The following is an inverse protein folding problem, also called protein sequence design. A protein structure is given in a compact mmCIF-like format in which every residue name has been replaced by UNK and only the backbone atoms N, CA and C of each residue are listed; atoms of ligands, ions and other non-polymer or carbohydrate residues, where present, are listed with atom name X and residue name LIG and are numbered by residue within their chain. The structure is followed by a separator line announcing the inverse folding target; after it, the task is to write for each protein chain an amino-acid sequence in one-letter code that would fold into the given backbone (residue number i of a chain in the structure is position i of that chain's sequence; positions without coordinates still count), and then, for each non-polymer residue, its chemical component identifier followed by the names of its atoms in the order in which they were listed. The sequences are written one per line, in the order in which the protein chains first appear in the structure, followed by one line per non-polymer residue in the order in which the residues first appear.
data_IF_875261583677
#
_entry.id   IF_875261583677
#
_cell.length_a   1.000
_cell.length_b   1.000
_cell.length_c   1.000
_cell.angle_alpha   90.00
_cell.angle_beta   90.00
_cell.angle_gamma   90.00
#
_symmetry.space_group_name_H-M   'P 1'
#
loop_
_entity.id
_entity.type
_entity.pdbx_description
1 polymer ?
#
# COMPACT_ATOMS: atom_id res chain seq x y z
N UNK A 1 -11.48 8.65 68.54
CA UNK A 1 -11.99 7.86 67.33
C UNK A 1 -10.87 8.74 66.44
N UNK A 2 -10.14 8.13 65.73
CA UNK A 2 -9.33 8.41 65.03
C UNK A 2 -9.72 7.77 63.57
N UNK A 3 -10.33 8.68 62.56
CA UNK A 3 -10.44 7.91 60.92
C UNK A 3 -9.23 8.36 60.32
N UNK A 4 -9.23 7.08 59.82
CA UNK A 4 -7.94 6.98 59.15
C UNK A 4 -8.57 6.78 57.48
N UNK A 5 -8.12 8.01 56.80
CA UNK A 5 -9.04 7.45 55.49
C UNK A 5 -7.56 6.80 54.50
N UNK A 6 -7.81 5.62 53.56
CA UNK A 6 -7.43 5.15 52.76
C UNK A 6 -7.06 5.66 51.57
N UNK A 7 -6.15 6.47 50.86
CA UNK A 7 -5.72 7.00 49.53
C UNK A 7 -5.57 5.74 48.67
N UNK A 8 -6.64 5.80 48.27
CA UNK A 8 -6.32 4.73 46.90
C UNK A 8 -5.65 5.21 45.74
N UNK A 9 -4.22 4.69 45.05
CA UNK A 9 -3.66 5.36 44.17
C UNK A 9 -3.60 4.69 42.79
N UNK A 10 -4.61 5.25 41.98
CA UNK A 10 -4.95 5.07 40.76
C UNK A 10 -3.67 4.83 39.82
N UNK A 11 -3.06 4.19 39.37
CA UNK A 11 -1.95 3.86 38.76
C UNK A 11 -2.50 3.86 37.19
N UNK A 12 -2.19 4.78 36.75
CA UNK A 12 -2.12 5.63 35.02
C UNK A 12 -1.23 4.64 34.19
N UNK A 13 -1.74 3.82 33.32
CA UNK A 13 -0.98 2.93 32.46
C UNK A 13 0.09 3.68 31.71
N UNK A 14 1.46 3.47 31.76
CA UNK A 14 2.12 4.04 31.10
C UNK A 14 2.11 3.90 29.59
N UNK A 15 1.89 5.21 28.57
CA UNK A 15 1.77 5.42 27.28
C UNK A 15 3.06 5.01 27.04
N UNK A 16 2.96 3.98 26.29
CA UNK A 16 4.77 3.74 25.10
C UNK A 16 4.49 4.90 24.24
N UNK A 17 5.76 6.12 24.65
CA UNK A 17 5.84 6.86 23.71
C UNK A 17 6.87 6.09 22.78
N UNK A 18 5.99 5.84 21.83
CA UNK A 18 7.12 5.41 20.28
C UNK A 18 8.24 7.00 20.40
N UNK A 19 9.53 6.54 20.75
CA UNK A 19 10.59 7.39 20.31
C UNK A 19 11.35 7.35 18.46
N UNK A 20 10.37 9.03 18.51
CA UNK A 20 10.53 9.32 17.09
C UNK A 20 12.60 9.55 17.85
N UNK A 21 13.56 9.05 16.42
CA UNK A 21 14.92 8.85 16.85
C UNK A 21 14.53 10.25 15.66
N UNK A 22 15.00 11.75 15.83
CA UNK A 22 15.45 12.64 15.05
C UNK A 22 16.57 12.79 14.97
N UNK A 23 17.15 12.89 13.54
CA UNK A 23 18.69 13.36 13.44
C UNK A 23 18.36 14.51 13.52
N UNK A 24 19.96 15.54 13.66
CA UNK A 24 20.47 16.30 14.45
C UNK A 24 19.96 17.49 13.01
N UNK A 25 19.43 17.15 12.18
CA UNK A 25 19.14 17.73 10.62
C UNK A 25 17.72 17.61 10.80
N UNK A 26 16.84 17.54 11.65
CA UNK A 26 15.24 17.57 11.37
C UNK A 26 14.84 16.37 10.64
N UNK A 27 15.57 15.66 9.98
CA UNK A 27 14.82 14.39 9.12
C UNK A 27 13.99 13.89 9.61
N UNK A 28 13.56 12.96 9.58
CA UNK A 28 13.02 11.67 9.93
C UNK A 28 13.67 10.73 9.60
N UNK A 29 14.69 9.93 10.49
CA UNK A 29 15.28 9.30 9.72
C UNK A 29 14.63 7.95 9.37
N UNK A 30 14.33 7.47 8.13
CA UNK A 30 13.90 6.22 7.35
C UNK A 30 14.25 5.25 8.24
N UNK A 31 13.40 4.46 9.10
CA UNK A 31 13.45 3.08 10.04
C UNK A 31 12.68 2.12 9.25
N UNK A 32 13.71 1.40 8.75
CA UNK A 32 14.19 0.31 7.86
C UNK A 32 12.81 -0.56 8.76
N UNK A 33 11.80 -1.43 8.19
CA UNK A 33 11.12 -2.61 8.89
C UNK A 33 10.97 -3.57 8.77
N UNK A 34 12.29 -3.96 7.48
CA UNK A 34 12.23 -5.49 7.40
C UNK A 34 13.88 -5.59 6.86
N UNK A 35 14.67 -6.94 7.18
CA UNK A 35 15.58 -7.22 7.21
C UNK A 35 16.48 -7.88 5.39
N UNK A 36 15.60 -7.80 4.81
CA UNK A 36 16.06 -7.50 3.49
C UNK A 36 15.49 -6.66 2.21
N UNK A 37 14.32 -6.65 2.58
CA UNK A 37 14.12 -5.54 1.66
C UNK A 37 14.06 -4.46 1.98
N UNK A 38 13.73 -3.58 1.25
CA UNK A 38 14.10 -1.96 1.69
C UNK A 38 12.24 -1.40 1.81
N UNK A 39 11.90 -1.77 2.99
CA UNK A 39 10.66 -1.60 3.06
C UNK A 39 11.34 -0.78 4.91
N UNK A 40 10.28 0.39 4.71
CA UNK A 40 10.88 1.85 5.73
C UNK A 40 9.57 2.26 6.31
N UNK A 41 9.03 2.16 7.38
CA UNK A 41 8.22 2.92 8.44
C UNK A 41 7.27 3.57 7.61
N UNK A 42 7.21 5.05 7.33
CA UNK A 42 7.15 5.64 6.93
C UNK A 42 6.17 5.16 5.56
N UNK A 43 5.99 3.88 4.60
CA UNK A 43 5.93 2.97 3.45
C UNK A 43 4.83 2.08 4.60
N UNK A 44 4.68 1.95 5.15
CA UNK A 44 4.00 0.75 5.77
C UNK A 44 2.56 0.83 5.95
N UNK A 45 1.79 -0.29 5.64
CA UNK A 45 0.59 -0.33 5.64
C UNK A 45 -0.20 0.06 7.05
N UNK A 46 -1.20 0.23 7.41
CA UNK A 46 -1.81 0.63 8.05
C UNK A 46 -2.77 -0.56 8.71
N UNK A 47 -2.94 -0.90 10.03
CA UNK A 47 -3.21 -1.92 10.99
C UNK A 47 -4.80 -2.19 10.03
N UNK A 48 -5.55 -3.03 9.80
CA UNK A 48 -6.96 -3.49 9.09
C UNK A 48 -7.74 -3.70 10.36
N UNK A 49 -8.30 -2.08 10.68
CA UNK A 49 -9.75 -2.73 11.34
C UNK A 49 -10.97 -2.23 10.46
N UNK A 50 -11.67 -3.27 11.07
CA UNK A 50 -13.33 -3.36 10.33
C UNK A 50 -13.96 -2.25 10.69
N UNK A 51 -15.12 -1.38 9.88
CA UNK A 51 -15.67 -0.51 9.95
C UNK A 51 -14.82 0.80 10.28
N UNK A 52 -13.52 1.18 10.31
CA UNK A 52 -12.60 2.43 10.25
C UNK A 52 -13.05 2.79 9.03
N UNK A 53 -12.70 4.01 8.29
CA UNK A 53 -11.90 4.75 7.42
C UNK A 53 -10.91 4.48 6.97
N UNK A 54 -11.19 3.43 6.28
CA UNK A 54 -9.67 2.17 5.48
C UNK A 54 -10.48 2.07 4.16
N UNK A 55 -9.23 1.65 2.75
CA UNK A 55 -9.21 1.07 1.74
C UNK A 55 -8.56 -0.17 2.46
N UNK A 56 -9.86 -1.28 2.55
CA UNK A 56 -8.92 -2.54 2.54
C UNK A 56 -8.93 -3.67 1.50
N UNK A 57 -7.87 -3.89 1.02
CA UNK A 57 -7.46 -4.49 -0.44
C UNK A 57 -7.22 -5.63 -0.28
N UNK A 58 -7.63 -6.66 -1.04
CA UNK A 58 -7.38 -7.96 -1.48
C UNK A 58 -6.66 -8.18 -1.91
N UNK A 59 -5.87 -8.38 -2.40
CA UNK A 59 -4.98 -9.02 -3.43
C UNK A 59 -5.24 -10.29 -4.12
N UNK A 60 -4.81 -10.48 -5.37
CA UNK A 60 -5.55 -11.46 -6.54
C UNK A 60 -4.43 -11.70 -7.38
N UNK A 61 -4.00 -12.84 -7.69
CA UNK A 61 -3.11 -13.18 -8.91
C UNK A 61 -1.77 -13.02 -8.73
N UNK A 62 -1.50 -13.18 -7.71
CA UNK A 62 0.17 -12.59 -6.64
C UNK A 62 1.18 -14.12 -6.63
N UNK A 63 2.16 -14.26 -6.50
CA UNK A 63 3.37 -14.97 -5.75
C UNK A 63 3.99 -14.26 -4.62
N UNK A 64 4.32 -14.85 -3.90
CA UNK A 64 5.57 -14.64 -2.32
C UNK A 64 6.77 -14.11 -3.10
N UNK A 65 6.82 -12.86 -3.64
CA UNK A 65 8.64 -12.80 -4.24
C UNK A 65 8.60 -11.20 -4.49
N UNK A 66 9.24 -10.80 -4.21
CA UNK A 66 9.92 -9.27 -3.80
C UNK A 66 8.59 -8.19 -2.92
N UNK A 67 8.26 -6.75 -3.64
CA UNK A 67 7.33 -5.95 -2.90
C UNK A 67 6.21 -5.45 -3.34
N UNK A 68 5.02 -5.60 -2.82
CA UNK A 68 3.60 -4.54 -3.30
C UNK A 68 3.90 -3.71 -3.19
N UNK A 69 3.73 -2.56 -3.98
CA UNK A 69 3.48 -1.08 -3.85
C UNK A 69 2.05 -0.75 -4.01
N UNK A 70 1.82 0.71 -3.42
CA UNK A 70 0.21 1.00 -3.74
C UNK A 70 0.71 2.40 -3.96
N UNK A 71 0.13 2.85 -4.82
CA UNK A 71 -0.07 4.95 -4.52
C UNK A 71 -1.51 4.92 -4.60
N UNK A 72 -2.05 6.10 -3.51
CA UNK A 72 -3.48 6.63 -3.35
C UNK A 72 -3.53 7.69 -3.87
N UNK A 73 -4.36 8.04 -4.61
CA UNK A 73 -5.12 9.51 -5.19
C UNK A 73 -6.09 9.85 -4.91
N UNK A 74 -6.30 10.88 -4.80
CA UNK A 74 -7.92 11.75 -4.82
C UNK A 74 -8.69 12.03 -5.65
N UNK A 75 -9.62 12.36 -5.74
CA UNK A 75 -10.40 13.11 -6.55
C UNK A 75 -10.04 13.92 -7.03
N UNK A 76 -8.98 14.63 -7.92
CA UNK A 76 -7.95 15.04 -9.37
C UNK A 76 -7.95 14.30 -10.27
N UNK A 77 -8.78 14.40 -11.08
CA UNK A 77 -8.32 13.30 -12.56
C UNK A 77 -6.79 13.77 -13.20
N UNK A 78 -6.58 14.99 -12.98
CA UNK A 78 -5.26 16.04 -13.50
C UNK A 78 -4.28 15.06 -12.48
N UNK A 79 -4.95 14.98 -11.43
CA UNK A 79 -3.16 15.00 -10.55
C UNK A 79 -3.17 13.13 -10.96
N UNK A 80 -3.83 12.13 -11.33
CA UNK A 80 -4.32 11.02 -11.36
C UNK A 80 -2.84 10.40 -12.50
N UNK A 81 -2.44 9.40 -11.65
CA UNK A 81 -0.74 9.13 -11.98
C UNK A 81 0.12 9.98 -12.24
N UNK A 82 0.26 11.08 -11.79
CA UNK A 82 1.24 12.13 -11.51
C UNK A 82 1.80 11.84 -10.09
N UNK A 83 3.03 12.22 -9.75
CA UNK A 83 3.97 11.99 -9.17
C UNK A 83 3.87 12.32 -7.37
N UNK A 84 3.04 14.47 -8.61
CA UNK A 84 2.44 15.58 -7.12
C UNK A 84 1.02 15.00 -6.84
N UNK A 85 0.62 14.03 -7.18
CA UNK A 85 -1.29 13.83 -7.20
C UNK A 85 -1.11 12.39 -6.02
N UNK A 86 0.12 12.07 -5.69
CA UNK A 86 -0.33 11.01 -4.73
C UNK A 86 -0.42 11.04 -3.34
N UNK A 87 -1.02 10.75 -2.58
CA UNK A 87 -1.89 10.80 -1.22
C UNK A 87 -0.81 10.27 -0.37
N UNK A 88 -0.76 9.35 -0.40
CA UNK A 88 -0.35 8.33 0.23
C UNK A 88 0.90 6.83 -0.43
N UNK A 89 2.11 6.85 -0.26
CA UNK A 89 2.64 5.77 -0.81
C UNK A 89 2.29 4.91 0.26
N UNK A 90 2.24 3.59 -0.30
CA UNK A 90 2.33 1.60 0.60
C UNK A 90 3.18 1.31 0.25
N UNK A 91 4.20 -0.02 0.66
CA UNK A 91 5.12 -0.90 0.20
C UNK A 91 4.47 -1.89 1.55
N UNK A 92 4.83 -3.52 0.80
CA UNK A 92 4.53 -4.67 1.69
C UNK A 92 5.36 -5.52 1.16
N UNK A 93 5.97 -6.58 1.65
CA UNK A 93 6.22 -7.68 1.21
C UNK A 93 5.01 -8.05 0.63
N UNK A 94 5.39 -8.70 -0.54
CA UNK A 94 4.97 -9.70 -1.07
C UNK A 94 4.40 -10.95 -0.63
N UNK A 95 2.90 -11.40 -0.42
CA UNK A 95 3.12 -12.69 -0.58
C UNK A 95 2.12 -13.24 -1.46
N UNK A 96 1.19 -14.80 -1.09
CA UNK A 96 0.17 -15.15 -1.65
C UNK A 96 -1.32 -14.34 -2.05
N UNK A 97 -2.08 -14.66 -3.26
CA UNK A 97 -3.29 -13.98 -3.47
C UNK A 97 -3.69 -14.41 -2.13
N UNK A 98 -4.80 -13.38 -1.54
CA UNK A 98 -5.86 -13.27 -0.84
C UNK A 98 -4.88 -12.58 0.31
N UNK A 99 -3.65 -11.77 0.22
CA UNK A 99 -2.87 -11.07 1.07
C UNK A 99 -4.16 -9.71 1.52
N UNK A 100 -3.83 -9.09 2.09
CA UNK A 100 -4.83 -7.88 2.90
C UNK A 100 -4.10 -6.80 2.94
N UNK A 101 -4.67 -5.98 2.71
CA UNK A 101 -3.41 -4.14 2.81
C UNK A 101 -4.61 -3.24 3.33
N UNK A 102 -4.37 -2.40 4.07
CA UNK A 102 -5.16 -1.46 4.68
C UNK A 102 -4.58 0.00 4.71
N UNK A 103 -5.25 0.61 4.20
CA UNK A 103 -4.82 2.39 3.86
C UNK A 103 -5.96 3.28 4.21
N UNK A 104 -5.68 3.88 5.50
CA UNK A 104 -6.22 4.99 6.21
C UNK A 104 -6.54 6.44 4.96
N UNK A 105 -7.44 6.44 5.08
CA UNK A 105 -7.74 7.80 4.40
C UNK A 105 -8.18 8.72 5.00
N UNK A 106 -7.99 10.37 4.36
CA UNK A 106 -8.26 11.10 5.44
C UNK A 106 -9.77 11.96 5.85
N UNK A 107 -10.47 11.38 4.51
CA UNK A 107 -11.68 11.81 4.93
C UNK A 107 -12.84 10.75 3.91
N UNK A 108 -14.27 10.57 4.11
CA UNK A 108 -14.87 9.97 3.04
C UNK A 108 -14.77 11.22 1.60
N UNK A 109 -14.81 9.93 0.51
CA UNK A 109 -14.80 10.57 -0.60
C UNK A 109 -14.35 9.70 -1.64
N UNK A 110 -14.18 9.90 -2.61
CA UNK A 110 -13.62 9.49 -4.14
C UNK A 110 -12.02 8.81 -4.09
N UNK A 111 -11.76 7.64 -4.07
CA UNK A 111 -10.67 7.71 -4.47
C UNK A 111 -10.26 6.33 -5.51
N UNK A 112 -8.38 6.47 -5.94
CA UNK A 112 -7.86 5.34 -6.90
C UNK A 112 -7.11 5.02 -6.37
N UNK A 113 -6.76 3.71 -6.31
CA UNK A 113 -5.40 2.98 -6.31
C UNK A 113 -4.71 2.50 -7.02
N UNK A 114 -3.59 2.88 -7.57
CA UNK A 114 -2.68 2.08 -8.30
C UNK A 114 -1.75 0.97 -7.59
N UNK A 115 -1.00 -0.15 -8.12
CA UNK A 115 -0.37 -1.03 -7.62
C UNK A 115 0.32 -1.48 -8.56
N UNK A 116 1.63 -2.01 -8.46
CA UNK A 116 2.42 -3.21 -9.21
C UNK A 116 3.55 -3.86 -8.19
N UNK A 117 3.15 -5.01 -8.59
CA UNK A 117 4.40 -6.20 -8.16
C UNK A 117 5.96 -6.05 -8.49
N UNK A 118 6.90 -5.33 -7.74
CA UNK A 118 7.59 -5.13 -7.85
C UNK A 118 9.05 -6.64 -7.48
N UNK A 119 9.23 -7.42 -8.58
CA UNK A 119 9.60 -8.74 -8.16
C UNK A 119 10.77 -8.94 -7.79
N UNK A 120 11.60 -7.50 -8.48
CA UNK A 120 13.40 -7.90 -7.86
C UNK A 120 13.64 -6.82 -6.84
N UNK A 121 12.61 -6.41 -6.39
CA UNK A 121 12.57 -5.41 -5.15
C UNK A 121 13.48 -4.36 -5.24
N UNK A 122 13.53 -3.78 -6.62
CA UNK A 122 14.65 -2.29 -7.03
C UNK A 122 13.85 -0.94 -6.93
N UNK A 123 12.47 -1.16 -6.33
CA UNK A 123 11.59 -0.06 -6.08
C UNK A 123 11.00 0.85 -7.43
N UNK A 124 11.50 0.11 -8.20
CA UNK A 124 11.21 1.10 -9.38
C UNK A 124 10.46 0.54 -10.35
N UNK A 125 9.34 1.01 -11.48
CA UNK A 125 8.36 0.47 -12.44
C UNK A 125 8.93 0.20 -13.25
N UNK A 126 9.73 -0.92 -14.03
CA UNK A 126 9.80 -1.22 -15.21
C UNK A 126 9.16 -1.29 -16.06
N UNK A 127 9.45 -0.26 -17.52
CA UNK A 127 8.43 -0.10 -18.06
C UNK A 127 8.74 -0.32 -20.03
N UNK A 128 8.38 -0.83 -21.02
CA UNK A 128 8.81 -1.06 -22.17
C UNK A 128 8.57 0.08 -22.43
N UNK A 129 9.17 0.54 -23.92
CA UNK A 129 9.18 1.76 -25.24
C UNK A 129 8.01 2.05 -25.44
N UNK A 130 6.65 1.22 -25.32
CA UNK A 130 5.08 1.33 -25.41
C UNK A 130 4.55 1.66 -23.95
N UNK A 131 5.17 2.38 -23.18
CA UNK A 131 4.97 2.38 -21.94
C UNK A 131 4.11 0.80 -20.98
N UNK A 132 3.77 -0.20 -21.26
CA UNK A 132 3.79 -1.44 -20.62
C UNK A 132 4.32 -1.60 -19.85
N UNK A 133 3.46 -1.71 -18.64
CA UNK A 133 4.84 -2.05 -17.73
C UNK A 133 5.24 -3.98 -17.65
N UNK A 134 6.34 -3.71 -17.15
CA UNK A 134 7.15 -5.55 -17.41
C UNK A 134 6.75 -6.22 -15.98
N UNK A 135 6.62 -5.63 -14.78
CA UNK A 135 5.81 -6.25 -14.24
C UNK A 135 4.77 -6.20 -13.89
N UNK A 136 4.31 -7.22 -12.90
CA UNK A 136 2.54 -7.08 -12.44
C UNK A 136 2.26 -5.58 -12.48
N UNK A 137 0.87 -5.09 -12.14
CA UNK A 137 0.45 -4.33 -12.26
C UNK A 137 -1.18 -4.45 -11.92
N UNK A 138 -2.00 -3.70 -10.97
CA UNK A 138 -2.87 -3.90 -10.99
C UNK A 138 -3.61 -2.30 -10.07
N UNK A 139 -4.61 -2.31 -10.96
CA UNK A 139 -5.89 -0.89 -9.72
C UNK A 139 -6.62 -1.39 -9.70
N UNK A 140 -7.29 -0.40 -8.28
CA UNK A 140 -8.76 -0.31 -8.16
C UNK A 140 -9.62 -0.18 -9.37
N UNK A 141 -11.09 -1.24 -8.95
CA UNK A 141 -11.63 -1.79 -10.53
C UNK A 141 -11.39 -2.56 -11.60
N UNK A 142 -9.80 -3.12 -10.99
CA UNK A 142 -9.39 -4.11 -11.95
C UNK A 142 -9.23 -3.63 -13.74
N UNK A 143 -8.98 -2.44 -13.60
CA UNK A 143 -8.68 -1.60 -14.38
C UNK A 143 -7.26 -2.14 -15.07
N UNK A 144 -7.57 -2.49 -16.58
CA UNK A 144 -6.37 -3.39 -17.29
C UNK A 144 -5.63 -2.16 -18.38
N UNK A 145 -4.50 -2.17 -18.18
CA UNK A 145 -3.53 -1.12 -19.04
C UNK A 145 -3.78 -1.64 -21.14
N UNK A 146 -4.37 -1.03 -21.38
CA UNK A 146 -4.33 -1.15 -22.90
C UNK A 146 -3.47 -0.43 -23.45
N UNK A 147 -2.77 -0.92 -24.38
CA UNK A 147 -1.80 -0.31 -25.60
C UNK A 147 -2.46 1.03 -25.97
N UNK A 148 -1.32 1.78 -25.85
CA UNK A 148 -1.04 3.28 -26.18
C UNK A 148 -1.84 3.91 -25.32
N UNK A 149 -2.84 3.66 -24.02
CA UNK A 149 -3.38 4.40 -23.27
C UNK A 149 -3.55 4.14 -22.13
N UNK A 150 -2.87 5.40 -21.43
CA UNK A 150 -2.78 5.41 -19.68
C UNK A 150 -4.32 5.19 -18.76
N UNK A 151 -4.65 4.47 -18.04
CA UNK A 151 -6.48 4.55 -17.32
C UNK A 151 -6.47 6.07 -17.09
N UNK A 152 -7.80 6.43 -17.26
CA UNK A 152 -7.95 7.79 -16.66
C UNK A 152 -8.54 7.40 -14.99
N UNK A 153 -8.87 8.54 -14.48
CA UNK A 153 -9.42 8.29 -13.14
C UNK A 153 -10.52 7.49 -12.86
N UNK A 154 -11.32 8.46 -13.80
CA UNK A 154 -12.79 7.83 -13.93
C UNK A 154 -12.95 6.39 -13.89
N UNK A 155 -12.18 5.27 -14.18
CA UNK A 155 -12.18 3.38 -14.56
C UNK A 155 -11.90 3.05 -13.78
N UNK A 156 -10.84 3.89 -12.43
CA UNK A 156 -10.37 3.17 -11.32
C UNK A 156 -10.80 3.93 -10.08
N UNK A 157 -11.75 5.19 -10.02
CA UNK A 157 -12.26 5.45 -9.21
C UNK A 157 -13.41 4.69 -8.70
N UNK A 158 -13.21 5.00 -6.69
CA UNK A 158 -14.43 4.35 -6.51
C UNK A 158 -14.74 5.26 -4.61
N UNK A 159 -15.89 5.08 -4.34
CA UNK A 159 -15.98 5.62 -3.47
C UNK A 159 -15.97 5.19 -2.14
N UNK A 160 -15.29 6.29 -1.01
CA UNK A 160 -14.96 5.29 0.36
C UNK A 160 -15.91 5.80 1.20
N UNK A 161 -16.92 5.56 1.91
CA UNK A 161 -17.70 6.09 2.86
C UNK A 161 -17.22 6.23 4.64
N UNK A 162 -17.46 6.65 5.13
CA UNK A 162 -17.25 6.89 6.52
C UNK A 162 -16.82 5.58 7.08
N UNK A 163 -17.07 4.20 6.90
CA UNK A 163 -17.50 3.33 7.47
C UNK A 163 -15.88 2.89 6.22
N UNK A 164 -15.72 3.10 5.71
CA UNK A 164 -14.21 2.37 4.73
C UNK A 164 -14.92 1.51 3.70
N UNK A 165 -14.10 1.81 2.51
CA UNK A 165 -14.59 0.60 1.71
C UNK A 165 -13.45 -0.76 1.24
N UNK A 166 -13.93 -1.86 0.88
CA UNK A 166 -13.35 -3.20 0.80
C UNK A 166 -13.69 -3.49 -0.94
N UNK A 167 -11.84 -3.35 -1.37
CA UNK A 167 -12.02 -3.90 -2.87
C UNK A 167 -10.91 -4.89 -3.07
N UNK A 168 -10.89 -5.20 -3.68
CA UNK A 168 -10.01 -6.13 -4.85
C UNK A 168 -9.17 -6.19 -5.81
N UNK A 169 -7.88 -6.11 -5.73
CA UNK A 169 -7.09 -5.72 -7.13
C UNK A 169 -6.36 -7.07 -7.40
N UNK A 170 -6.85 -7.51 -8.53
CA UNK A 170 -5.91 -8.25 -9.44
C UNK A 170 -5.04 -7.70 -10.42
N UNK A 171 -4.03 -8.44 -10.34
CA UNK A 171 -2.07 -8.16 -10.99
C UNK A 171 -2.64 -8.26 -12.31
N UNK A 172 -2.78 -7.62 -13.76
CA UNK A 172 -2.34 -8.27 -14.46
C UNK A 172 -0.56 -7.96 -15.39
N UNK A 173 -0.69 -8.54 -16.51
CA UNK A 173 0.83 -8.94 -17.16
C UNK A 173 1.46 -10.27 -16.92
N UNK A 174 2.69 -10.01 -17.81
CA UNK A 174 2.88 -11.48 -18.07
C UNK A 174 3.43 -12.72 -16.88
N UNK A 175 3.77 -11.67 -16.17
CA UNK A 175 4.75 -12.41 -14.90
C UNK A 175 3.80 -12.47 -14.04
N UNK A 176 2.38 -12.03 -14.07
CA UNK A 176 1.15 -12.03 -12.57
C UNK A 176 1.09 -13.17 -12.27
N UNK A 177 0.74 -13.58 -11.37
CA UNK A 177 0.32 -14.84 -10.73
C UNK A 177 1.04 -15.81 -10.66
N UNK A 178 2.29 -16.33 -11.45
CA UNK A 178 3.66 -17.65 -11.91
C UNK A 178 4.44 -16.12 -11.21
N UNK A 179 5.70 -17.35 -10.96
CA UNK A 179 6.70 -17.60 -10.90
C UNK A 179 7.57 -17.49 -12.30
N UNK A 180 7.82 -16.78 -12.99
CA UNK A 180 8.90 -16.72 -13.70
C UNK A 180 9.34 -18.48 -14.10
N UNK A 181 8.51 -18.87 -14.81
CA UNK A 181 8.83 -20.57 -15.57
C UNK A 181 10.38 -19.95 -16.07
N UNK A 182 11.43 -20.86 -15.87
CA UNK A 182 12.76 -20.53 -15.87
C UNK A 182 12.80 -21.35 -17.26
N UNK A 183 12.70 -20.62 -18.38
CA UNK A 183 12.97 -21.03 -20.30
C UNK A 183 13.64 -22.21 -20.03
N UNK A 184 13.04 -23.17 -20.01
CA UNK A 184 13.03 -24.60 -20.52
C UNK A 184 13.20 -24.25 -22.29
N UNK A 185 14.25 -23.10 -22.82
CA UNK A 185 14.07 -23.20 -24.06
C UNK A 185 15.70 -23.03 -24.09
N UNK A 186 16.74 -24.45 -23.62
CA UNK A 186 17.83 -24.89 -24.74
C UNK A 186 17.77 -26.53 -24.81
N UNK A 187 17.16 -26.44 -26.16
CA UNK A 187 17.23 -27.36 -26.67
C UNK A 187 17.12 -27.94 -28.15
#
# INVERSE_FOLDING_TARGET
MLCAALSAGVSTPASAQQATFVDDDGESADVRVHPTLELYARDAMDPCVPGSLQIRITLANMYPEGIVKFDLYGADPDAFLERSGKLRRVRVEAKRSGQKVCIDVPEPGTYAVTSYHDLDADRDLDKKWNFKPKEPYGMSNNVEIKELRLPKFSEAAFDVPSTGADIDIQFFGKKAGRPDKVSDDDS
#
